data_IF_422284092458
#
_entry.id   IF_422284092458
#
_cell.length_a   1.000
_cell.length_b   1.000
_cell.length_c   1.000
_cell.angle_alpha   90.00
_cell.angle_beta   90.00
_cell.angle_gamma   90.00
#
_symmetry.space_group_name_H-M   'P 1'
#
loop_
_entity.id
_entity.type
_entity.pdbx_description
1 polymer ?
#
# COMPACT_ATOMS: atom_id res chain seq x y z
N UNK A 1 3.30 -19.67 -23.03
CA UNK A 1 4.17 -19.40 -23.89
C UNK A 1 3.28 -17.62 -23.66
N UNK A 2 4.08 -16.49 -22.91
CA UNK A 2 5.31 -16.38 -22.58
C UNK A 2 5.60 -14.92 -21.73
N UNK A 3 4.89 -15.00 -20.70
CA UNK A 3 5.05 -13.70 -19.63
C UNK A 3 6.03 -13.55 -18.56
N UNK A 4 6.98 -14.59 -18.39
CA UNK A 4 8.02 -14.72 -17.64
C UNK A 4 9.52 -13.63 -17.63
N UNK A 5 9.73 -12.72 -18.97
CA UNK A 5 10.37 -11.97 -19.26
C UNK A 5 10.40 -10.51 -18.72
N UNK A 6 8.90 -9.50 -18.30
CA UNK A 6 8.74 -8.62 -18.18
C UNK A 6 8.66 -8.39 -16.94
N UNK A 7 8.64 -9.54 -15.80
CA UNK A 7 9.28 -9.20 -14.52
C UNK A 7 10.76 -8.95 -14.32
N UNK A 8 11.59 -9.57 -14.97
CA UNK A 8 13.14 -9.62 -14.45
C UNK A 8 13.36 -8.44 -14.75
N UNK A 9 13.11 -7.16 -15.93
CA UNK A 9 14.06 -5.89 -16.04
C UNK A 9 13.91 -5.14 -14.95
N UNK A 10 12.55 -4.93 -14.71
CA UNK A 10 11.65 -4.17 -13.59
C UNK A 10 12.12 -4.47 -12.09
N UNK A 11 12.48 -5.36 -11.98
CA UNK A 11 12.30 -5.65 -10.39
C UNK A 11 14.22 -5.22 -9.73
N UNK A 12 14.46 -4.96 -11.16
CA UNK A 12 16.71 -4.19 -10.92
C UNK A 12 16.45 -2.87 -10.34
N UNK A 13 15.15 -1.77 -10.08
CA UNK A 13 15.68 -0.78 -9.80
C UNK A 13 14.78 -0.50 -8.70
N UNK A 14 13.89 -1.05 -7.78
CA UNK A 14 13.07 -0.94 -7.02
C UNK A 14 13.41 -0.25 -5.70
N UNK A 15 13.85 0.98 -5.33
CA UNK A 15 14.27 1.43 -4.25
C UNK A 15 13.24 1.30 -3.04
N UNK A 16 14.13 0.78 -1.89
CA UNK A 16 13.32 0.23 -0.66
C UNK A 16 13.94 0.72 0.59
N UNK A 17 12.93 1.27 1.42
CA UNK A 17 13.47 1.70 2.88
C UNK A 17 14.33 1.00 3.82
N UNK A 18 14.59 0.26 3.67
CA UNK A 18 15.47 -0.42 4.54
C UNK A 18 15.15 -2.14 4.17
N UNK A 19 16.13 -2.81 4.92
CA UNK A 19 16.61 -4.46 4.32
C UNK A 19 15.13 -4.73 4.82
N UNK A 20 14.47 -4.62 5.73
CA UNK A 20 13.16 -5.13 6.66
C UNK A 20 11.96 -5.00 5.39
N UNK A 21 12.27 -3.57 5.00
CA UNK A 21 10.96 -3.45 4.02
C UNK A 21 10.95 -4.23 2.49
N UNK A 22 12.58 -4.14 1.96
CA UNK A 22 13.01 -5.17 0.85
C UNK A 22 12.50 -7.19 1.31
N UNK A 23 12.58 -7.29 2.39
CA UNK A 23 12.18 -8.82 3.09
C UNK A 23 10.93 -9.04 2.89
N UNK A 24 10.54 -8.03 3.71
CA UNK A 24 8.66 -7.70 3.92
C UNK A 24 7.89 -8.31 2.08
N UNK A 25 8.58 -7.15 1.49
CA UNK A 25 7.81 -7.46 0.16
C UNK A 25 8.20 -8.72 -0.64
N UNK A 26 9.01 -9.29 -0.41
CA UNK A 26 9.38 -10.51 -1.59
C UNK A 26 8.66 -11.59 -0.17
N UNK A 27 8.72 -11.69 0.73
CA UNK A 27 8.09 -12.51 1.90
C UNK A 27 6.76 -12.55 1.95
N UNK A 28 5.89 -11.72 1.42
CA UNK A 28 4.46 -11.22 1.54
C UNK A 28 3.97 -11.85 0.16
N UNK A 29 4.42 -11.20 -0.70
CA UNK A 29 4.60 -11.67 -2.04
C UNK A 29 4.28 -13.01 -2.40
N UNK A 30 4.35 -14.14 -1.58
CA UNK A 30 4.05 -15.24 -1.85
C UNK A 30 2.72 -15.75 -1.16
N UNK A 31 2.35 -14.89 -0.59
CA UNK A 31 1.06 -15.42 0.10
C UNK A 31 -0.30 -14.31 -1.15
N UNK A 32 -0.07 -13.46 -1.07
CA UNK A 32 -1.08 -12.91 -2.18
C UNK A 32 -1.74 -14.31 -3.45
N UNK A 33 -3.00 -13.89 -3.77
CA UNK A 33 -3.70 -14.58 -4.54
C UNK A 33 -3.32 -14.33 -5.30
N UNK A 34 -2.95 -13.21 -6.76
CA UNK A 34 -2.50 -12.61 -7.58
C UNK A 34 -1.20 -12.00 -7.71
N UNK A 35 0.00 -11.84 -8.21
CA UNK A 35 1.25 -11.27 -8.43
C UNK A 35 1.18 -10.23 -9.67
N UNK A 36 -0.32 -9.39 -9.04
CA UNK A 36 -0.43 -8.74 -10.62
C UNK A 36 -0.07 -7.04 -9.34
N UNK A 37 -0.18 -5.35 -10.85
CA UNK A 37 0.76 -4.46 -9.71
C UNK A 37 -0.25 -3.93 -8.61
N UNK A 38 -1.42 -4.32 -8.56
CA UNK A 38 -1.93 -4.20 -7.24
C UNK A 38 -1.75 -4.37 -6.25
N UNK A 39 -1.51 -5.99 -5.87
CA UNK A 39 -1.07 -6.43 -4.90
C UNK A 39 0.51 -6.35 -4.84
N UNK A 40 1.15 -6.04 -5.55
CA UNK A 40 2.74 -6.00 -5.54
C UNK A 40 2.82 -4.32 -4.69
N UNK A 41 1.99 -3.12 -5.42
CA UNK A 41 1.67 -2.27 -5.27
C UNK A 41 1.35 -1.80 -3.39
N UNK A 42 0.05 -2.46 -2.92
CA UNK A 42 -0.19 -3.29 -2.02
C UNK A 42 1.25 -3.56 -0.61
N UNK A 43 1.54 -4.48 -0.91
CA UNK A 43 2.29 -5.15 -0.10
C UNK A 43 3.74 -4.44 -0.27
N UNK A 44 4.13 -3.60 -1.55
CA UNK A 44 4.91 -2.58 -1.16
C UNK A 44 4.79 -1.47 -0.55
N UNK A 45 4.18 -1.09 0.00
CA UNK A 45 3.12 0.25 0.63
C UNK A 45 3.17 0.04 2.11
N UNK A 46 2.83 -1.20 2.65
CA UNK A 46 2.72 -1.85 3.69
C UNK A 46 4.24 -1.95 4.17
N UNK A 47 4.89 -2.97 3.38
CA UNK A 47 6.36 -2.98 3.89
C UNK A 47 7.42 -1.84 4.42
N UNK A 48 7.13 -0.61 4.03
CA UNK A 48 7.68 0.73 3.92
C UNK A 48 7.30 0.63 5.73
N UNK A 49 6.23 0.87 6.63
CA UNK A 49 6.33 0.77 7.80
C UNK A 49 6.49 -0.20 9.12
N UNK A 50 7.18 -0.34 9.65
CA UNK A 50 7.25 -1.32 10.81
C UNK A 50 6.17 -1.60 11.57
N UNK A 51 5.25 -1.00 11.93
CA UNK A 51 4.03 -1.14 12.26
C UNK A 51 3.10 -1.68 10.84
N UNK A 52 2.91 -1.37 10.22
CA UNK A 52 1.89 -2.00 9.44
C UNK A 52 2.82 -3.57 8.60
N UNK A 53 3.80 -3.74 9.02
CA UNK A 53 4.59 -5.15 8.71
C UNK A 53 4.07 -6.15 10.13
N UNK A 54 4.24 -5.59 11.19
CA UNK A 54 3.51 -6.49 12.04
C UNK A 54 2.31 -6.42 12.41
N UNK A 55 1.78 -5.40 11.74
CA UNK A 55 -0.23 -5.69 11.36
C UNK A 55 -0.62 -6.53 10.32
N UNK A 56 -0.06 -6.58 9.78
CA UNK A 56 -0.25 -7.37 8.20
C UNK A 56 -1.61 -8.14 8.11
N UNK A 57 -1.87 -8.92 8.98
CA UNK A 57 -3.32 -9.69 8.95
C UNK A 57 -4.18 -8.70 9.11
N UNK A 58 -3.80 -7.78 9.92
CA UNK A 58 -4.97 -6.88 10.67
C UNK A 58 -5.05 -6.06 9.47
N UNK A 59 -5.00 -5.38 8.49
CA UNK A 59 -4.76 -5.14 7.75
C UNK A 59 -5.23 -5.25 6.38
N UNK A 60 -4.78 -6.37 5.83
CA UNK A 60 -5.41 -7.29 4.73
C UNK A 60 -5.31 -8.40 4.74
N UNK A 61 -6.91 -9.18 3.87
CA UNK A 61 -7.08 -10.64 4.36
C UNK A 61 -6.75 -10.59 3.04
N UNK A 62 -5.48 -12.29 3.31
CA UNK A 62 -4.79 -12.72 2.02
C UNK A 62 -5.81 -13.94 1.55
N UNK A 63 -6.77 -14.52 2.13
CA UNK A 63 -7.40 -15.31 2.00
C UNK A 63 -8.55 -14.58 0.79
N UNK A 64 -9.41 -13.40 1.41
CA UNK A 64 -10.55 -13.17 0.96
C UNK A 64 -9.66 -11.94 0.07
N UNK A 65 -8.99 -11.18 0.27
CA UNK A 65 -8.39 -10.22 -0.71
C UNK A 65 -8.94 -9.05 -0.67
N UNK A 66 -9.67 -8.85 0.45
CA UNK A 66 -10.14 -7.87 1.41
C UNK A 66 -9.51 -6.65 1.72
N UNK A 67 -9.31 -5.27 2.07
CA UNK A 67 -8.68 -4.70 3.15
C UNK A 67 -9.58 -4.89 4.12
N UNK A 68 -9.09 -4.15 5.25
CA UNK A 68 -9.70 -4.14 6.92
C UNK A 68 -9.92 -2.93 7.00
N UNK A 69 -10.71 -2.00 6.57
CA UNK A 69 -10.74 -1.00 7.01
C UNK A 69 -10.54 -0.35 8.70
N UNK A 70 -11.12 -1.18 9.50
CA UNK A 70 -10.93 -1.04 11.08
C UNK A 70 -10.02 -0.88 11.52
N UNK A 71 -8.70 -1.12 10.72
CA UNK A 71 -7.29 -1.43 11.48
C UNK A 71 -6.68 0.21 11.36
N UNK A 72 -8.21 0.96 10.93
CA UNK A 72 -7.26 2.55 10.88
C UNK A 72 -7.79 3.05 12.31
N UNK A 73 -8.63 2.49 13.19
CA UNK A 73 -9.33 2.42 14.65
C UNK A 73 -8.46 1.98 15.29
N UNK A 74 -7.60 1.17 15.06
CA UNK A 74 -6.82 0.19 16.12
C UNK A 74 -5.39 1.28 16.67
N UNK A 75 -5.60 0.41 18.00
CA UNK A 75 -4.79 1.63 18.53
C UNK A 75 -2.63 1.34 18.49
N UNK A 76 -2.92 0.58 17.75
CA UNK A 76 -1.22 0.09 17.43
C UNK A 76 -1.15 1.47 16.46
N UNK A 77 -1.57 1.93 15.63
CA UNK A 77 -1.75 3.31 14.44
C UNK A 77 -0.89 4.32 15.05
N UNK A 78 0.16 4.85 14.18
CA UNK A 78 0.63 6.48 14.78
C UNK A 78 0.22 6.73 13.11
N UNK A 79 0.52 8.61 13.08
CA UNK A 79 0.41 9.18 12.01
C UNK A 79 1.48 8.64 10.68
N UNK A 80 2.29 7.80 11.02
CA UNK A 80 3.12 7.13 9.88
C UNK A 80 2.21 5.95 9.43
N UNK A 81 1.61 5.00 9.61
CA UNK A 81 1.16 3.78 9.43
C UNK A 81 0.12 4.47 9.06
N UNK A 82 -0.82 5.26 9.63
CA UNK A 82 -2.09 5.57 9.21
C UNK A 82 -1.68 6.16 7.57
N UNK A 83 -0.54 7.26 7.33
CA UNK A 83 -0.38 7.64 5.80
C UNK A 83 -0.34 6.27 4.73
N UNK A 84 0.95 5.31 5.02
CA UNK A 84 0.96 3.73 5.03
C UNK A 84 -0.37 3.10 4.53
N UNK A 85 -0.90 2.89 5.15
CA UNK A 85 -2.24 2.12 5.03
C UNK A 85 -3.49 3.37 4.13
N UNK A 86 -3.70 3.92 4.61
CA UNK A 86 -4.36 5.13 3.19
C UNK A 86 -3.71 4.61 1.61
N UNK A 87 -2.51 5.20 1.69
CA UNK A 87 -1.83 4.73 0.32
C UNK A 87 -2.04 3.53 -0.36
N UNK A 88 -1.82 2.59 0.58
CA UNK A 88 -2.01 1.17 0.04
C UNK A 88 -3.63 1.28 -0.46
N UNK A 89 -4.26 1.38 0.78
CA UNK A 89 -5.90 0.81 -0.16
C UNK A 89 -5.49 1.68 -1.00
N UNK A 90 -5.75 2.98 -0.95
CA UNK A 90 -5.91 3.81 -2.68
C UNK A 90 -5.49 2.80 -3.87
N UNK A 91 -3.85 2.56 -3.76
CA UNK A 91 -3.47 1.72 -4.48
C UNK A 91 -4.29 0.33 -5.25
N UNK A 92 -4.70 -0.06 -4.46
CA UNK A 92 -4.98 -1.32 -4.77
C UNK A 92 -6.69 -1.47 -4.65
N UNK A 93 -7.22 -0.66 -4.34
CA UNK A 93 -8.72 -0.58 -4.94
C UNK A 93 -9.53 0.45 -5.39
N UNK A 94 -8.79 1.00 -6.35
CA UNK A 94 -8.66 2.41 -6.79
C UNK A 94 -9.60 2.99 -6.38
N UNK A 95 -9.12 3.43 -4.86
CA UNK A 95 -10.28 4.74 -4.02
C UNK A 95 -10.06 4.26 -2.91
N UNK A 96 -11.44 4.74 -1.82
CA UNK A 96 -10.89 5.64 -0.52
C UNK A 96 -11.75 4.77 0.47
N UNK A 97 -11.53 3.51 0.54
CA UNK A 97 -12.62 2.53 1.05
C UNK A 97 -12.97 2.55 2.40
N UNK A 98 -12.20 3.29 3.38
CA UNK A 98 -12.44 4.29 4.53
C UNK A 98 -13.27 5.06 4.87
N UNK A 99 -13.35 5.28 3.64
CA UNK A 99 -14.51 7.04 3.68
C UNK A 99 -16.02 5.89 4.00
N UNK A 100 -16.55 4.82 3.59
CA UNK A 100 -17.66 4.24 3.50
C UNK A 100 -17.76 3.70 5.03
N UNK A 101 -16.75 3.64 5.94
CA UNK A 101 -17.23 3.23 7.09
C UNK A 101 -17.95 4.28 7.97
N UNK A 102 -18.52 5.36 7.70
CA UNK A 102 -19.22 6.28 8.11
C UNK A 102 -20.52 6.64 7.41
N UNK A 103 -21.67 7.15 7.82
CA UNK A 103 -22.91 6.90 7.00
C UNK A 103 -23.07 8.98 7.09
N UNK A 104 -22.05 9.41 8.14
CA UNK A 104 -22.25 10.98 8.58
C UNK A 104 -21.30 11.81 7.13
N UNK A 105 -21.67 12.51 6.38
CA UNK A 105 -21.40 13.41 5.40
C UNK A 105 -19.87 13.91 5.65
N UNK A 106 -19.47 14.25 7.02
CA UNK A 106 -18.51 15.52 7.35
C UNK A 106 -17.78 14.21 7.70
N UNK A 107 -18.02 13.39 8.15
CA UNK A 107 -17.23 12.52 8.83
C UNK A 107 -16.39 11.70 7.22
N UNK A 108 -17.08 11.26 6.24
CA UNK A 108 -16.30 11.29 4.86
C UNK A 108 -15.99 12.30 4.47
N UNK A 109 -16.18 13.40 4.50
CA UNK A 109 -15.57 14.62 4.04
C UNK A 109 -13.95 14.84 5.03
N UNK A 110 -14.24 14.57 6.20
CA UNK A 110 -12.76 14.47 6.71
C UNK A 110 -12.02 13.45 6.11
N UNK A 111 -12.36 11.99 6.17
CA UNK A 111 -11.56 11.05 5.72
C UNK A 111 -11.44 10.92 4.32
N UNK A 112 -11.81 11.40 3.66
CA UNK A 112 -11.83 12.10 1.85
C UNK A 112 -10.32 12.87 2.17
N UNK A 113 -10.50 13.84 2.98
CA UNK A 113 -9.21 14.53 3.26
C UNK A 113 -7.70 14.40 3.45
N UNK A 114 -7.62 12.94 4.09
CA UNK A 114 -6.81 12.24 4.53
C UNK A 114 -6.09 11.64 3.40
N UNK A 115 -6.90 11.19 2.34
CA UNK A 115 -6.33 10.69 1.08
C UNK A 115 -5.40 11.81 0.35
N UNK A 116 -5.50 12.96 0.61
CA UNK A 116 -4.95 13.80 -0.05
C UNK A 116 -3.44 13.86 -0.33
N UNK A 117 -2.77 14.49 -1.70
CA UNK A 117 -1.24 14.29 -1.62
C UNK A 117 -0.44 15.03 -1.02
N UNK A 118 -0.93 16.33 -0.09
CA UNK A 118 -0.21 17.09 1.01
C UNK A 118 -0.69 16.16 2.02
N UNK A 119 -1.69 15.29 3.13
CA UNK A 119 -1.91 14.84 4.19
C UNK A 119 -0.91 13.15 4.31
N UNK A 120 -1.31 12.80 2.39
CA UNK A 120 0.12 11.51 2.78
C UNK A 120 1.74 11.91 2.29
N UNK A 121 1.80 12.71 1.28
CA UNK A 121 3.39 13.18 0.86
C UNK A 121 4.30 13.79 2.07
N UNK A 122 3.60 14.58 3.02
CA UNK A 122 3.92 15.41 4.15
C UNK A 122 4.74 14.36 5.28
N UNK A 123 5.51 13.29 4.57
CA UNK A 123 6.32 12.74 6.13
C UNK A 123 7.80 12.37 5.21
N UNK A 124 8.45 11.51 6.03
CA UNK A 124 10.07 11.12 5.29
C UNK A 124 9.38 9.71 4.74
N UNK A 125 8.46 8.99 4.08
CA UNK A 125 8.05 8.30 3.36
C UNK A 125 7.65 8.31 1.96
N UNK A 126 7.60 10.12 1.66
CA UNK A 126 6.99 10.11 0.14
C UNK A 126 8.07 9.16 -0.63
N UNK A 127 9.07 9.93 -0.74
CA UNK A 127 10.29 8.67 -1.91
C UNK A 127 9.45 7.73 -2.40
N UNK A 128 9.38 6.57 -1.14
CA UNK A 128 8.98 5.24 -0.81
C UNK A 128 7.28 5.35 -1.62
N UNK A 129 6.54 6.15 -1.03
CA UNK A 129 5.14 6.47 -1.70
C UNK A 129 5.29 6.68 -3.23
N UNK A 130 6.34 7.23 -4.11
CA UNK A 130 6.15 7.61 -5.06
C UNK A 130 6.64 5.82 -5.90
N UNK A 131 7.86 5.46 -5.27
CA UNK A 131 7.92 4.11 -5.67
C UNK A 131 6.73 2.82 -5.59
N UNK A 132 5.90 3.53 -4.67
CA UNK A 132 4.47 2.12 -4.86
C UNK A 132 3.99 2.98 -6.06
N UNK A 133 3.34 3.72 -6.24
CA UNK A 133 3.16 4.69 -7.49
C UNK A 133 3.54 4.13 -8.64
N UNK A 134 4.83 3.60 -9.03
CA UNK A 134 5.55 3.10 -9.95
C UNK A 134 5.28 1.82 -10.06
N UNK A 135 5.34 0.91 -9.05
CA UNK A 135 4.97 -0.46 -9.35
C UNK A 135 3.88 -0.50 -9.47
N UNK A 136 2.50 0.39 -9.06
CA UNK A 136 1.16 0.48 -9.53
C UNK A 136 0.88 0.24 -11.02
N UNK A 137 1.92 1.46 -11.53
CA UNK A 137 1.85 1.62 -13.39
C UNK A 137 3.15 1.81 -13.68
N UNK A 138 3.41 0.69 -13.99
CA UNK A 138 4.57 0.44 -14.56
C UNK A 138 4.66 1.41 -16.23
N UNK A 139 3.30 0.88 -16.58
CA UNK A 139 3.39 1.39 -18.13
C UNK A 139 3.72 2.72 -18.20
N UNK A 140 3.73 3.86 -17.02
CA UNK A 140 4.19 5.18 -17.65
C UNK A 140 5.35 5.68 -16.56
N UNK A 141 5.94 4.82 -16.08
CA UNK A 141 7.04 5.06 -15.33
C UNK A 141 8.41 4.13 -15.65
N UNK A 142 8.21 3.80 -16.85
CA UNK A 142 9.74 2.95 -17.84
C UNK A 142 10.50 4.40 -18.25
N UNK A 143 11.87 4.27 -17.91
CA UNK A 143 12.20 5.22 -18.22
C UNK A 143 13.10 4.10 -19.68
#
# INVERSE_FOLDING_TARGET
MSNTALGAGNLKKIIFADLAHKRFYFEQLKFVRCQDVYHEALIYCLGICGDTRRNIERIYDFETGCVKTECLKEGWQTSGSMRVVRLAFNLYCNGTPSVYDSEDLNEQMEECSRYTVENLFCCSYAPYFWQAVKIRYPEYTED
#
